data_IF_410655365638
#
_entry.id   IF_410655365638
#
_cell.length_a   1.000
_cell.length_b   1.000
_cell.length_c   1.000
_cell.angle_alpha   90.00
_cell.angle_beta   90.00
_cell.angle_gamma   90.00
#
_symmetry.space_group_name_H-M   'P 1'
#
loop_
_entity.id
_entity.type
_entity.pdbx_description
1 polymer ?
#
# COMPACT_ATOMS: atom_id res chain seq x y z
N UNK A 1 -9.12 -21.96 9.92
CA UNK A 1 -8.42 -21.72 8.71
C UNK A 1 -8.75 -20.05 8.13
N UNK A 2 -8.20 -19.23 9.11
CA UNK A 2 -8.75 -17.57 8.45
C UNK A 2 -7.74 -17.17 7.65
N UNK A 3 -8.31 -17.13 6.63
CA UNK A 3 -7.74 -16.48 5.30
C UNK A 3 -7.50 -15.07 5.40
N UNK A 4 -6.81 -14.40 6.34
CA UNK A 4 -6.64 -12.83 6.81
C UNK A 4 -5.86 -12.42 5.69
N UNK A 5 -5.70 -12.02 4.55
CA UNK A 5 -4.68 -11.17 3.96
C UNK A 5 -4.14 -10.50 5.21
N UNK A 6 -2.86 -10.91 5.66
CA UNK A 6 -1.62 -10.82 6.22
C UNK A 6 -0.78 -9.75 6.16
N UNK A 7 -0.93 -8.69 5.34
CA UNK A 7 -0.08 -7.75 5.33
C UNK A 7 0.55 -7.73 6.63
N UNK A 8 2.09 -7.98 6.00
CA UNK A 8 3.39 -7.82 6.36
C UNK A 8 3.65 -6.93 6.73
N UNK A 9 3.00 -6.27 7.70
CA UNK A 9 3.02 -4.30 7.78
C UNK A 9 3.83 -4.38 8.76
N UNK A 10 5.53 -4.49 8.48
CA UNK A 10 6.48 -3.56 9.15
C UNK A 10 6.91 -2.21 8.88
N UNK A 11 5.66 -1.54 8.52
CA UNK A 11 5.53 -0.14 8.39
C UNK A 11 5.66 0.23 9.53
N UNK A 12 6.81 1.14 10.12
CA UNK A 12 6.65 2.18 10.88
C UNK A 12 5.33 3.28 11.16
N UNK A 13 4.60 3.38 11.98
CA UNK A 13 3.80 4.62 12.35
C UNK A 13 3.86 5.73 11.31
N UNK A 14 4.92 6.24 11.52
CA UNK A 14 5.55 7.21 10.25
C UNK A 14 5.36 6.54 8.79
N UNK A 15 4.89 6.03 8.60
CA UNK A 15 4.81 5.30 7.07
C UNK A 15 3.60 5.76 6.84
N UNK A 16 2.46 5.44 8.02
CA UNK A 16 1.12 5.77 7.76
C UNK A 16 0.68 6.86 7.57
N UNK A 17 1.04 7.57 8.54
CA UNK A 17 1.54 8.67 8.90
C UNK A 17 1.56 9.76 7.18
N UNK A 18 2.73 9.21 6.80
CA UNK A 18 2.94 10.41 5.69
C UNK A 18 2.00 9.61 4.68
N UNK A 19 1.41 8.77 4.37
CA UNK A 19 -0.24 8.40 3.42
C UNK A 19 -0.92 9.01 3.78
N UNK A 20 -1.36 9.01 5.22
CA UNK A 20 -2.32 9.56 5.74
C UNK A 20 -2.55 11.21 5.54
N UNK A 21 -1.09 11.95 5.39
CA UNK A 21 -1.21 13.48 4.79
C UNK A 21 -1.19 13.82 3.43
N UNK A 22 -0.94 12.86 2.77
CA UNK A 22 -0.79 12.58 1.17
C UNK A 22 -2.40 12.51 1.22
N UNK A 23 -2.77 11.72 1.63
CA UNK A 23 -4.76 11.35 1.26
C UNK A 23 -5.43 12.76 1.97
N UNK A 24 -4.94 13.07 2.90
CA UNK A 24 -5.25 14.50 3.33
C UNK A 24 -5.45 15.33 2.72
N UNK A 25 -4.08 16.27 2.33
CA UNK A 25 -4.13 16.92 0.99
C UNK A 25 -4.68 16.62 -0.40
N UNK A 26 -4.64 15.66 -0.63
CA UNK A 26 -5.60 15.11 -2.22
C UNK A 26 -7.33 15.04 -2.14
N UNK A 27 -7.98 15.07 -1.04
CA UNK A 27 -8.73 14.60 -0.90
C UNK A 27 -9.93 14.80 0.40
N UNK A 28 -9.04 15.12 2.05
CA UNK A 28 -9.41 16.07 2.77
C UNK A 28 -9.45 15.24 4.17
N UNK A 29 -9.24 15.39 5.17
CA UNK A 29 -9.68 14.81 6.53
C UNK A 29 -10.71 13.79 6.95
N UNK A 30 -11.91 13.82 6.11
CA UNK A 30 -12.87 12.69 6.14
C UNK A 30 -12.21 11.20 5.17
N UNK A 31 -11.21 10.86 4.17
CA UNK A 31 -10.64 10.38 3.24
C UNK A 31 -9.42 9.84 4.26
N UNK A 32 -8.84 10.74 5.05
CA UNK A 32 -7.79 10.44 5.67
C UNK A 32 -8.07 9.61 7.21
N UNK A 33 -9.48 10.01 7.56
CA UNK A 33 -10.06 9.05 8.27
C UNK A 33 -10.51 7.73 8.14
N UNK A 34 -10.67 7.35 6.61
CA UNK A 34 -11.46 6.23 6.31
C UNK A 34 -9.82 5.32 5.66
N UNK A 35 -8.81 6.03 5.69
CA UNK A 35 -7.71 5.65 5.09
C UNK A 35 -7.17 4.23 6.25
N UNK A 36 -7.23 3.18 5.39
CA UNK A 36 -7.14 1.97 6.41
C UNK A 36 -5.75 1.41 5.34
N UNK A 37 -4.34 1.13 6.00
CA UNK A 37 -2.97 0.67 5.27
C UNK A 37 -2.80 -0.77 5.12
N UNK A 38 -3.86 -1.56 5.67
CA UNK A 38 -3.75 -2.69 5.12
C UNK A 38 -4.74 -3.10 4.10
N UNK A 39 -6.25 -2.63 4.29
CA UNK A 39 -7.31 -3.16 3.27
C UNK A 39 -7.69 -1.77 2.52
N UNK A 40 -7.16 -0.31 2.60
CA UNK A 40 -7.48 0.75 1.43
C UNK A 40 -6.16 1.08 0.82
N UNK A 41 -5.22 0.51 0.90
CA UNK A 41 -4.08 1.35 0.34
C UNK A 41 -3.18 -0.13 -0.39
N UNK A 42 -3.02 0.09 -1.27
CA UNK A 42 -2.05 -1.34 -2.04
C UNK A 42 -0.98 -1.04 -2.68
N UNK A 43 -0.05 -1.70 -3.14
CA UNK A 43 0.83 -1.58 -4.40
C UNK A 43 0.17 -1.58 -5.64
N UNK A 44 0.45 -1.33 -6.88
CA UNK A 44 -0.53 -1.37 -8.27
C UNK A 44 0.02 -3.13 -8.48
N UNK A 45 0.75 -3.56 -7.97
CA UNK A 45 0.51 -5.24 -8.33
C UNK A 45 -0.27 -5.54 -7.15
N UNK A 46 -0.13 -5.72 -6.06
CA UNK A 46 -1.66 -6.27 -5.03
C UNK A 46 -2.86 -5.82 -5.47
N UNK A 47 -3.14 -4.41 -5.94
CA UNK A 47 -4.61 -4.08 -6.76
C UNK A 47 -5.05 -5.00 -8.26
N UNK A 48 -4.01 -5.30 -9.08
CA UNK A 48 -3.92 -6.00 -9.91
C UNK A 48 -4.14 -7.49 -9.66
N UNK A 49 -3.21 -7.92 -8.49
CA UNK A 49 -4.05 -9.42 -8.02
C UNK A 49 -5.36 -9.76 -7.63
N UNK A 50 -5.88 -8.76 -7.08
CA UNK A 50 -7.23 -8.44 -6.63
C UNK A 50 -8.29 -8.13 -7.76
N UNK A 51 -7.97 -7.82 -8.81
CA UNK A 51 -8.65 -7.80 -9.87
C UNK A 51 -9.39 -6.22 -10.26
N UNK A 52 -8.09 -5.03 -9.75
CA UNK A 52 -8.40 -3.76 -9.45
C UNK A 52 -6.91 -3.25 -10.34
N UNK A 53 -6.98 -2.06 -11.12
CA UNK A 53 -6.36 -1.40 -11.94
C UNK A 53 -6.05 0.42 -11.81
N UNK A 54 -5.31 0.77 -11.30
CA UNK A 54 -4.98 2.23 -10.94
C UNK A 54 -5.29 2.76 -12.26
N UNK A 55 -6.15 3.91 -12.19
CA UNK A 55 -7.04 4.63 -13.55
C UNK A 55 -5.29 5.51 -13.89
N UNK A 56 -5.34 5.86 -14.99
CA UNK A 56 -4.92 6.14 -16.01
C UNK A 56 -4.51 7.88 -15.45
N UNK A 57 -3.44 8.22 -15.48
CA UNK A 57 -2.57 9.77 -14.81
C UNK A 57 -3.11 9.72 -13.65
N UNK A 58 -3.17 8.70 -12.48
CA UNK A 58 -2.98 8.77 -11.08
C UNK A 58 -1.72 8.77 -10.46
N UNK A 59 -1.59 9.67 -9.67
CA UNK A 59 -0.57 9.97 -9.22
C UNK A 59 -0.33 8.77 -7.80
N UNK A 60 1.02 8.12 -7.80
CA UNK A 60 1.22 7.23 -6.94
C UNK A 60 1.65 7.89 -5.35
N UNK A 61 0.77 7.59 -4.11
CA UNK A 61 1.24 8.08 -3.04
C UNK A 61 2.50 7.83 -2.46
N UNK A 62 3.52 8.57 -2.66
CA UNK A 62 4.94 7.74 -2.00
C UNK A 62 5.18 7.62 -0.92
N UNK A 63 5.57 6.31 -0.53
CA UNK A 63 5.26 5.82 0.95
C UNK A 63 6.93 5.00 1.03
N UNK A 64 7.20 4.36 2.11
CA UNK A 64 8.76 3.89 2.31
C UNK A 64 8.01 2.64 3.36
N UNK A 65 8.67 1.84 3.24
CA UNK A 65 8.96 0.33 4.51
C UNK A 65 10.43 0.23 4.71
N UNK A 66 9.84 0.31 5.96
CA UNK A 66 11.96 -0.60 6.65
C UNK A 66 12.16 -2.19 5.98
N UNK A 67 12.81 -2.40 5.15
CA UNK A 67 12.96 -3.67 5.05
C UNK A 67 14.58 -4.44 5.08
N UNK A 68 14.34 -5.07 5.69
CA UNK A 68 15.67 -5.47 7.02
C UNK A 68 16.30 -7.01 5.69
N UNK A 69 17.22 -6.79 5.64
CA UNK A 69 18.04 -7.64 4.56
C UNK A 69 18.55 -8.79 5.45
N UNK A 70 18.20 -10.15 5.85
CA UNK A 70 18.73 -11.11 6.33
C UNK A 70 20.11 -11.64 5.23
N UNK A 71 21.21 -12.14 6.40
CA UNK A 71 21.68 -12.53 5.52
C UNK A 71 21.69 -14.26 5.30
N UNK A 72 22.51 -15.06 4.77
CA UNK A 72 22.00 -16.62 4.63
C UNK A 72 22.10 -17.35 5.90
N UNK A 73 22.67 -16.99 7.00
CA UNK A 73 22.04 -17.19 8.25
C UNK A 73 20.94 -16.85 8.65
N UNK A 74 20.13 -15.95 7.84
CA UNK A 74 19.02 -15.11 8.85
C UNK A 74 18.92 -14.44 9.75
N UNK A 75 20.52 -13.99 9.74
CA UNK A 75 20.55 -12.71 10.37
C UNK A 75 20.37 -11.42 10.28
N UNK A 76 19.57 -10.34 10.54
CA UNK A 76 19.86 -8.96 10.19
C UNK A 76 20.85 -8.25 9.63
N UNK A 77 21.50 -8.14 9.06
CA UNK A 77 22.41 -7.55 8.20
C UNK A 77 22.56 -5.98 7.62
N UNK A 78 21.53 -5.54 7.44
CA UNK A 78 20.94 -4.16 7.00
C UNK A 78 19.83 -3.87 7.18
N UNK A 79 19.11 -2.72 7.78
CA UNK A 79 18.02 -2.11 7.68
C UNK A 79 17.68 -1.29 6.20
N UNK A 80 17.26 -0.89 5.26
CA UNK A 80 17.36 -0.29 4.62
C UNK A 80 15.69 0.86 4.32
N UNK A 81 15.37 1.78 3.82
CA UNK A 81 14.36 2.58 3.81
C UNK A 81 13.78 2.24 2.30
N UNK A 82 12.87 1.18 1.76
CA UNK A 82 12.67 1.39 0.41
C UNK A 82 11.37 1.91 0.29
N UNK A 83 11.65 2.80 -0.74
CA UNK A 83 10.15 3.30 -1.51
C UNK A 83 9.20 2.56 -1.98
N UNK A 84 8.13 2.68 -1.82
CA UNK A 84 7.14 1.94 -2.41
C UNK A 84 6.20 3.26 -3.02
N UNK A 85 5.48 2.80 -4.27
CA UNK A 85 3.92 3.51 -4.74
C UNK A 85 3.06 2.81 -4.21
N UNK A 86 2.08 3.30 -3.50
CA UNK A 86 1.16 2.61 -2.98
C UNK A 86 -0.21 3.58 -3.83
N UNK A 87 -1.18 2.87 -3.49
CA UNK A 87 -2.28 3.34 -4.66
C UNK A 87 -3.80 3.45 -3.59
N UNK A 88 -4.65 4.45 -3.55
CA UNK A 88 -5.52 4.39 -2.28
C UNK A 88 -7.01 3.89 -3.48
N UNK A 89 -7.78 3.43 -2.84
CA UNK A 89 -8.73 2.39 -3.08
C UNK A 89 -9.59 3.59 -3.90
N UNK A 90 -9.80 5.17 -4.73
CA UNK A 90 -10.46 5.63 -4.96
C UNK A 90 -9.57 6.26 -6.48
N UNK A 91 -8.39 5.56 -6.28
CA UNK A 91 -7.29 6.12 -7.59
C UNK A 91 -6.87 4.91 -8.62
N UNK A 92 -7.77 3.65 -7.82
CA UNK A 92 -8.10 2.21 -8.62
C UNK A 92 -9.39 1.99 -9.25
N UNK A 93 -9.79 1.45 -10.30
CA UNK A 93 -11.17 0.78 -10.72
C UNK A 93 -10.78 -0.63 -10.70
N UNK A 94 -12.12 -1.35 -10.96
CA UNK A 94 -12.37 -2.55 -10.56
C UNK A 94 -11.97 -3.10 -12.43
N UNK A 95 -10.66 -3.99 -12.46
CA UNK A 95 -10.77 -4.61 -14.03
C UNK A 95 -11.96 -5.29 -13.93
N UNK A 96 -12.96 -5.64 -14.76
CA UNK A 96 -14.43 -6.29 -14.86
C UNK A 96 -13.93 -7.85 -15.08
N UNK A 97 -14.92 -7.99 -13.66
CA UNK A 97 -15.18 -9.32 -13.94
C UNK A 97 -15.48 -10.12 -15.22
N UNK A 98 -14.26 -10.64 -16.38
CA UNK A 98 -14.56 -10.96 -17.70
C UNK A 98 -15.88 -12.25 -16.84
N UNK A 99 -17.16 -12.13 -16.88
CA UNK A 99 -17.88 -13.00 -17.07
C UNK A 99 -17.69 -13.66 -18.34
N UNK A 100 -17.21 -15.03 -18.36
CA UNK A 100 -16.52 -15.91 -19.49
C UNK A 100 -18.26 -16.64 -19.62
#
# INVERSE_FOLDING_TARGET
MDNKITSTWTGSEKTSDIVRRQILARWGEEEAGNYDPKSNCLTFNSWLKNGYKVKKGEKAIKSFIVVEKKDKNGEIVRKYPKSINLFYFRQVEPVGQKAD
#
